data_IF_664422417397
#
_entry.id   IF_664422417397
#
_cell.length_a   1.000
_cell.length_b   1.000
_cell.length_c   1.000
_cell.angle_alpha   90.00
_cell.angle_beta   90.00
_cell.angle_gamma   90.00
#
_symmetry.space_group_name_H-M   'P 1'
#
loop_
_entity.id
_entity.type
_entity.pdbx_description
1 polymer ?
#
# COMPACT_ATOMS: atom_id res chain seq x y z
N UNK A 1 -65.21 28.48 55.79
CA UNK A 1 -66.34 27.48 55.50
C UNK A 1 -65.09 26.66 54.86
N UNK A 2 -64.09 26.07 55.18
CA UNK A 2 -64.23 24.44 56.03
C UNK A 2 -63.62 23.54 54.68
N UNK A 3 -62.67 22.99 54.35
CA UNK A 3 -61.99 22.09 55.66
C UNK A 3 -61.00 20.94 54.63
N UNK A 4 -60.06 20.61 55.42
CA UNK A 4 -59.16 19.33 55.50
C UNK A 4 -58.36 18.61 54.03
N UNK A 5 -57.26 18.88 54.54
CA UNK A 5 -56.63 17.48 54.65
C UNK A 5 -56.33 16.68 54.51
N UNK A 6 -55.90 15.71 53.62
CA UNK A 6 -54.94 14.69 54.17
C UNK A 6 -54.33 13.98 53.06
N UNK A 7 -53.02 13.87 54.35
CA UNK A 7 -51.66 13.52 53.90
C UNK A 7 -51.75 12.02 53.72
N UNK A 8 -50.84 11.87 52.83
CA UNK A 8 -50.26 10.46 52.72
C UNK A 8 -49.38 10.25 51.95
N UNK A 9 -48.16 9.60 52.69
CA UNK A 9 -46.82 9.49 52.57
C UNK A 9 -46.66 8.14 52.22
N UNK A 10 -45.89 8.24 50.71
CA UNK A 10 -45.24 6.71 50.28
C UNK A 10 -44.23 6.79 49.49
N UNK A 11 -42.91 6.66 50.23
CA UNK A 11 -42.28 5.70 50.09
C UNK A 11 -41.61 5.98 48.52
N UNK A 12 -40.12 6.73 48.98
CA UNK A 12 -38.70 6.31 48.09
C UNK A 12 -38.66 4.96 47.40
N UNK A 13 -38.28 4.89 46.17
CA UNK A 13 -37.99 3.52 45.45
C UNK A 13 -36.75 4.16 44.58
N UNK A 14 -35.52 4.53 45.21
CA UNK A 14 -34.36 4.66 44.19
C UNK A 14 -33.82 3.87 43.46
N UNK A 15 -34.62 3.22 41.67
CA UNK A 15 -33.80 2.52 41.25
C UNK A 15 -32.90 2.99 40.60
N UNK A 16 -31.74 2.46 40.81
CA UNK A 16 -30.46 2.26 40.64
C UNK A 16 -30.46 1.68 38.80
N UNK A 17 -30.24 2.50 37.86
CA UNK A 17 -29.83 1.84 36.27
C UNK A 17 -28.43 1.87 36.42
N UNK A 18 -28.01 0.31 36.69
CA UNK A 18 -26.57 0.32 36.28
C UNK A 18 -26.30 0.33 34.89
N UNK A 19 -26.12 0.86 33.98
CA UNK A 19 -25.54 1.07 32.42
C UNK A 19 -24.09 0.28 32.86
N UNK A 20 -24.29 -0.66 32.03
CA UNK A 20 -23.43 -1.50 31.73
C UNK A 20 -22.81 -0.71 30.13
N UNK A 21 -21.44 -0.68 31.04
CA UNK A 21 -20.38 -0.17 29.68
C UNK A 21 -20.12 -1.31 29.70
N UNK A 22 -20.53 -1.97 28.17
CA UNK A 22 -19.61 -2.85 27.40
C UNK A 22 -18.44 -2.41 26.72
N UNK A 23 -17.30 -2.52 27.43
CA UNK A 23 -16.05 -2.09 26.72
C UNK A 23 -15.91 -3.41 25.81
N UNK A 24 -16.25 -2.89 24.27
CA UNK A 24 -15.43 -3.21 23.61
C UNK A 24 -13.69 -3.82 23.31
N UNK A 25 -13.66 -4.44 23.89
CA UNK A 25 -11.98 -4.83 23.66
C UNK A 25 -11.87 -4.67 22.46
N UNK A 26 -11.40 -3.58 21.67
CA UNK A 26 -10.61 -3.71 20.30
C UNK A 26 -9.38 -4.32 20.24
N UNK A 27 -9.33 -5.92 20.55
CA UNK A 27 -8.20 -6.57 19.90
C UNK A 27 -8.10 -6.14 18.40
N UNK A 28 -6.85 -5.00 18.35
CA UNK A 28 -5.89 -5.17 17.35
C UNK A 28 -5.58 -5.84 16.59
N UNK A 29 -6.52 -7.09 15.86
CA UNK A 29 -6.10 -8.23 15.18
C UNK A 29 -6.21 -7.54 13.51
N UNK A 30 -4.78 -7.95 13.54
CA UNK A 30 -4.54 -7.52 11.61
C UNK A 30 -5.18 -7.88 10.96
N UNK A 31 -5.68 -7.48 9.74
CA UNK A 31 -7.01 -7.86 9.21
C UNK A 31 -6.11 -8.97 7.95
N UNK A 32 -6.45 -9.58 8.00
CA UNK A 32 -6.09 -10.69 6.62
C UNK A 32 -7.00 -11.08 5.67
N UNK A 33 -6.53 -10.75 4.58
CA UNK A 33 -7.21 -10.57 3.32
C UNK A 33 -7.67 -12.41 2.58
N UNK A 34 -8.33 -12.98 2.03
CA UNK A 34 -8.64 -14.03 1.11
C UNK A 34 -8.94 -13.88 -0.35
N UNK A 35 -8.92 -14.91 -0.84
CA UNK A 35 -9.34 -14.86 -2.92
C UNK A 35 -10.50 -13.85 -2.78
N UNK A 36 -11.36 -13.95 -1.71
CA UNK A 36 -13.08 -13.31 -2.12
C UNK A 36 -12.56 -11.67 -2.17
N UNK A 37 -11.47 -11.17 -1.25
CA UNK A 37 -11.08 -10.16 -0.90
C UNK A 37 -10.56 -9.29 -2.52
N UNK A 38 -10.21 -10.19 -3.18
CA UNK A 38 -9.07 -10.18 -4.71
C UNK A 38 -7.94 -9.34 -4.33
N UNK A 39 -6.68 -9.04 -3.25
CA UNK A 39 -5.77 -8.33 -2.84
C UNK A 39 -4.81 -8.26 -4.02
N UNK A 40 -4.28 -6.81 -4.03
CA UNK A 40 -3.49 -6.38 -4.77
C UNK A 40 -2.34 -5.98 -3.65
N UNK A 41 -1.11 -6.25 -4.09
CA UNK A 41 0.09 -6.25 -3.54
C UNK A 41 0.82 -5.29 -4.16
N UNK A 42 0.59 -3.93 -3.83
CA UNK A 42 1.45 -2.47 -4.23
C UNK A 42 2.59 -2.81 -4.18
N UNK A 43 3.69 -2.71 -5.32
CA UNK A 43 4.95 -2.74 -5.37
C UNK A 43 5.87 -1.46 -5.72
N UNK A 44 6.67 -1.05 -4.95
CA UNK A 44 7.12 0.33 -5.72
C UNK A 44 8.81 -0.39 -5.74
N UNK A 45 9.94 -0.26 -5.93
CA UNK A 45 11.07 -0.57 -6.27
C UNK A 45 11.99 1.01 -6.72
N UNK A 46 13.15 1.27 -5.87
CA UNK A 46 14.18 2.11 -6.40
C UNK A 46 15.54 1.69 -6.72
N UNK A 47 16.19 1.81 -7.51
CA UNK A 47 17.15 1.21 -8.02
C UNK A 47 18.21 1.88 -8.34
N UNK A 48 19.34 1.78 -8.65
CA UNK A 48 20.62 2.45 -9.28
C UNK A 48 20.83 2.36 -10.91
N UNK A 49 19.21 1.90 -11.08
CA UNK A 49 19.28 2.32 -12.67
C UNK A 49 18.48 1.28 -13.19
N UNK A 50 17.78 1.24 -14.11
CA UNK A 50 16.88 0.03 -15.29
C UNK A 50 17.42 -1.12 -15.55
N UNK A 51 18.94 -1.47 -15.94
CA UNK A 51 19.45 -2.53 -16.49
C UNK A 51 19.31 -3.77 -15.16
N UNK A 52 18.33 -4.43 -15.21
CA UNK A 52 17.88 -5.66 -14.42
C UNK A 52 19.30 -6.78 -14.00
N UNK A 53 20.73 -6.46 -15.34
CA UNK A 53 21.52 -7.19 -15.11
C UNK A 53 22.93 -6.60 -14.21
N UNK A 54 22.84 -5.36 -14.15
CA UNK A 54 23.91 -4.48 -13.89
C UNK A 54 23.79 -4.40 -12.34
N UNK A 55 22.00 -3.15 -12.05
CA UNK A 55 22.35 -2.62 -11.27
C UNK A 55 21.19 -3.14 -10.53
N UNK A 56 21.17 -2.25 -9.22
CA UNK A 56 20.96 -3.08 -8.37
C UNK A 56 19.61 -2.51 -7.47
N UNK A 57 18.79 -3.38 -6.37
CA UNK A 57 17.52 -2.55 -6.09
C UNK A 57 18.11 -2.09 -4.93
N UNK A 58 17.83 -0.84 -4.71
CA UNK A 58 18.18 -0.15 -3.29
C UNK A 58 16.72 0.26 -2.04
N UNK A 59 15.50 0.10 -2.67
CA UNK A 59 14.60 0.48 -1.56
C UNK A 59 13.58 -0.46 -2.33
N UNK A 60 12.60 -1.26 -1.52
CA UNK A 60 10.81 -1.94 -1.95
C UNK A 60 10.56 -1.05 -0.63
N UNK A 61 9.38 -0.59 -1.25
CA UNK A 61 8.09 0.08 -0.82
C UNK A 61 6.71 -1.67 -1.06
N UNK A 62 6.23 -1.62 -0.30
CA UNK A 62 4.79 -2.39 0.09
C UNK A 62 3.77 -1.86 0.33
N UNK A 63 2.36 -1.81 0.24
CA UNK A 63 1.04 -1.68 0.17
C UNK A 63 0.01 -3.16 -0.11
N UNK A 64 -0.61 -3.11 0.91
CA UNK A 64 -1.34 -4.01 0.35
C UNK A 64 -3.15 -3.55 0.41
N UNK A 65 -4.41 -3.44 -0.70
CA UNK A 65 -5.20 -3.45 -0.88
C UNK A 65 -6.17 -4.38 -0.78
N UNK A 66 -7.21 -4.03 -0.66
CA UNK A 66 -8.42 -5.11 -1.24
C UNK A 66 -8.96 -4.74 -2.99
N UNK A 67 -9.88 -5.30 -3.31
CA UNK A 67 -10.28 -4.77 -4.63
C UNK A 67 -11.49 -3.79 -4.68
N UNK A 68 -11.41 -2.70 -3.51
CA UNK A 68 -11.64 -1.68 -3.45
C UNK A 68 -10.38 -0.18 -3.25
N UNK A 69 -9.35 -0.74 -3.66
CA UNK A 69 -8.29 -0.02 -3.23
C UNK A 69 -8.18 0.28 -1.85
N UNK A 70 -8.92 -0.34 -0.92
CA UNK A 70 -8.71 0.37 0.40
C UNK A 70 -7.45 -0.74 1.00
N UNK A 71 -6.18 0.09 1.24
CA UNK A 71 -5.48 -0.07 2.09
C UNK A 71 -5.59 -0.86 3.31
N UNK A 72 -4.89 -1.88 3.68
CA UNK A 72 -4.77 -3.00 5.13
C UNK A 72 -4.39 -1.79 6.13
N UNK A 73 -2.95 -1.29 5.95
CA UNK A 73 -2.13 -0.47 6.81
C UNK A 73 -1.55 0.71 6.10
N UNK A 74 -0.84 1.29 6.65
CA UNK A 74 0.68 1.93 6.03
C UNK A 74 1.89 1.58 5.55
N UNK A 75 1.41 0.37 5.18
CA UNK A 75 3.05 -0.71 4.40
C UNK A 75 3.94 -0.54 4.92
N UNK A 76 4.91 -0.92 4.16
CA UNK A 76 6.22 -0.89 4.64
C UNK A 76 6.97 -0.73 3.28
N UNK A 77 8.67 0.52 4.24
CA UNK A 77 9.61 0.26 3.07
C UNK A 77 10.54 -0.07 3.88
N UNK A 78 11.45 -0.79 3.29
CA UNK A 78 12.96 -1.83 3.18
C UNK A 78 14.22 -0.64 2.52
N UNK A 79 15.09 0.22 2.75
CA UNK A 79 16.11 0.90 2.51
C UNK A 79 17.26 -0.70 2.36
N UNK A 80 17.58 -1.06 1.18
CA UNK A 80 18.49 -2.48 1.23
C UNK A 80 20.13 -1.20 0.90
N UNK A 81 20.88 -2.40 1.40
CA UNK A 81 22.84 -1.75 0.98
C UNK A 81 23.13 -2.47 -0.14
N UNK A 82 23.00 -1.17 -1.12
CA UNK A 82 23.75 -1.57 -2.43
C UNK A 82 24.97 -2.75 -2.39
N UNK A 83 25.48 -3.56 -3.06
CA UNK A 83 26.99 -4.34 -2.82
C UNK A 83 27.84 -2.74 -3.36
N UNK A 84 28.92 -2.80 -3.17
CA UNK A 84 30.07 -1.85 -3.05
C UNK A 84 30.28 -0.76 -4.92
N UNK A 85 30.15 -0.04 -5.22
CA UNK A 85 30.97 0.34 -5.80
C UNK A 85 29.53 0.25 -7.18
N UNK A 86 28.45 -0.03 -6.64
CA UNK A 86 26.96 -0.01 -7.27
C UNK A 86 26.06 1.52 -7.50
N UNK A 87 26.73 2.56 -6.01
CA UNK A 87 26.05 4.28 -5.82
C UNK A 87 26.86 4.86 -6.72
N UNK A 88 28.28 4.50 -7.01
CA UNK A 88 29.16 5.44 -7.66
C UNK A 88 29.02 5.42 -9.23
N UNK A 89 28.66 4.23 -9.69
CA UNK A 89 28.41 4.03 -11.03
C UNK A 89 26.86 4.68 -11.61
N UNK A 90 25.76 5.24 -10.51
CA UNK A 90 24.53 5.49 -11.34
C UNK A 90 24.78 6.83 -11.86
N UNK A 91 24.15 6.78 -12.64
CA UNK A 91 24.04 7.99 -13.86
C UNK A 91 23.92 9.58 -13.05
N UNK A 92 23.99 10.84 -13.48
CA UNK A 92 23.82 11.99 -13.26
C UNK A 92 22.03 11.92 -12.73
N UNK A 93 21.44 11.66 -13.54
CA UNK A 93 20.01 11.64 -13.00
C UNK A 93 19.63 11.11 -12.29
N UNK A 94 19.88 9.57 -11.89
CA UNK A 94 19.65 8.78 -10.66
C UNK A 94 20.00 8.94 -9.60
N UNK A 95 21.17 9.39 -9.29
CA UNK A 95 22.05 10.01 -8.49
C UNK A 95 21.34 11.21 -7.93
N UNK A 96 20.88 12.55 -8.68
CA UNK A 96 20.39 13.34 -8.34
C UNK A 96 18.81 13.11 -7.62
N UNK A 97 18.19 12.13 -8.44
CA UNK A 97 17.03 11.67 -8.05
C UNK A 97 17.22 11.22 -6.53
N UNK A 98 17.66 10.39 -6.62
CA UNK A 98 18.27 9.95 -4.89
C UNK A 98 18.92 10.52 -3.89
N UNK A 99 19.55 11.30 -4.57
CA UNK A 99 19.96 12.82 -3.44
C UNK A 99 19.05 13.82 -2.92
N UNK A 100 17.95 13.75 -3.64
CA UNK A 100 16.86 14.76 -3.30
C UNK A 100 15.76 13.97 -2.77
N UNK A 101 15.06 12.86 -2.73
CA UNK A 101 15.06 12.02 -1.79
C UNK A 101 15.35 11.61 -0.39
N UNK A 102 16.68 12.03 -0.46
CA UNK A 102 17.39 11.43 0.80
C UNK A 102 17.84 9.89 0.94
N UNK A 103 17.49 8.90 -0.15
CA UNK A 103 17.40 7.78 -0.41
C UNK A 103 19.49 7.38 0.01
N UNK A 104 20.04 8.46 -0.91
CA UNK A 104 21.38 8.00 -0.62
C UNK A 104 22.40 8.26 0.52
N UNK A 105 21.68 8.66 1.32
CA UNK A 105 22.38 8.83 2.70
C UNK A 105 21.57 7.76 3.82
N UNK A 106 20.90 7.05 3.47
CA UNK A 106 20.03 5.76 4.32
C UNK A 106 20.74 4.50 3.78
N UNK A 107 21.41 4.41 2.41
CA UNK A 107 21.79 2.76 1.82
C UNK A 107 22.63 2.82 2.64
N UNK A 108 23.58 3.14 3.52
CA UNK A 108 24.76 2.81 3.92
C UNK A 108 24.36 1.90 5.85
N UNK A 109 22.80 2.34 5.87
CA UNK A 109 22.06 1.77 7.02
C UNK A 109 21.24 0.67 6.58
N UNK A 110 21.61 0.43 5.11
CA UNK A 110 20.18 -0.57 4.62
C UNK A 110 20.85 -1.75 5.10
N UNK A 111 19.70 -2.98 5.09
CA UNK A 111 19.53 -4.53 5.32
C UNK A 111 20.02 -5.00 3.82
N UNK A 112 20.71 -6.61 4.29
CA UNK A 112 21.20 -7.26 3.26
C UNK A 112 19.40 -7.64 2.66
N UNK A 113 20.28 -7.72 1.10
CA UNK A 113 18.94 -8.36 0.51
C UNK A 113 17.80 -9.75 0.96
N UNK A 114 18.88 -10.29 1.41
CA UNK A 114 17.68 -11.42 2.44
C UNK A 114 17.48 -11.30 3.37
N UNK A 115 17.91 -10.20 3.99
CA UNK A 115 17.02 -9.70 5.32
C UNK A 115 15.61 -8.86 4.95
N UNK A 116 15.70 -7.82 3.70
CA UNK A 116 14.77 -7.43 2.90
C UNK A 116 13.62 -7.94 2.55
N UNK A 117 14.23 -9.11 1.47
CA UNK A 117 12.97 -10.20 1.14
C UNK A 117 12.48 -11.05 2.38
N UNK A 118 13.18 -11.39 3.57
CA UNK A 118 12.06 -11.82 4.51
C UNK A 118 11.25 -11.22 5.26
N UNK A 119 11.64 -9.68 4.92
CA UNK A 119 10.60 -8.78 5.83
C UNK A 119 9.21 -8.39 4.69
N UNK A 120 10.33 -8.41 3.54
CA UNK A 120 8.77 -7.95 2.77
C UNK A 120 8.11 -8.96 2.25
N UNK A 121 8.23 -10.02 1.98
CA UNK A 121 7.48 -11.81 2.17
C UNK A 121 6.47 -11.76 3.12
N UNK A 122 6.90 -11.63 4.23
CA UNK A 122 6.86 -11.89 5.71
C UNK A 122 5.65 -10.86 6.32
N UNK A 123 5.57 -9.49 5.51
CA UNK A 123 4.56 -8.46 6.12
C UNK A 123 3.30 -9.37 4.91
N UNK A 124 3.63 -9.21 3.83
CA UNK A 124 2.58 -9.59 2.55
C UNK A 124 2.14 -11.04 3.47
N UNK A 125 2.68 -12.41 3.74
CA UNK A 125 2.56 -13.00 3.96
C UNK A 125 1.48 -12.88 5.44
N UNK A 126 1.27 -12.17 5.85
CA UNK A 126 0.51 -11.81 7.41
C UNK A 126 -0.60 -11.02 6.81
N UNK A 127 -0.75 -10.49 6.22
CA UNK A 127 -1.79 -10.26 5.70
C UNK A 127 -2.84 -10.47 4.59
N UNK A 128 -1.68 -11.40 3.92
CA UNK A 128 -2.49 -12.73 2.56
C UNK A 128 -1.40 -13.78 2.46
N UNK A 129 -2.18 -14.85 3.62
CA UNK A 129 -1.70 -16.22 4.11
C UNK A 129 -1.04 -16.69 2.89
N UNK A 130 -2.41 -17.03 1.55
CA UNK A 130 -2.50 -17.63 0.89
C UNK A 130 -1.42 -17.51 -0.30
N UNK A 131 -0.93 -18.26 -1.21
CA UNK A 131 0.31 -17.79 -1.95
C UNK A 131 -0.81 -17.63 -3.47
N UNK A 132 -0.05 -17.50 -4.50
CA UNK A 132 -1.25 -17.53 -5.88
C UNK A 132 -2.75 -16.75 -5.61
N UNK A 133 -3.06 -15.84 -5.03
CA UNK A 133 -3.87 -15.12 -4.90
C UNK A 133 -3.99 -13.43 -4.90
N UNK A 134 -2.91 -12.48 -4.39
CA UNK A 134 -2.39 -11.39 -4.69
C UNK A 134 -1.73 -10.83 -5.80
N UNK A 135 -2.43 -10.22 -6.61
CA UNK A 135 -1.64 -9.55 -7.71
C UNK A 135 -1.09 -8.69 -7.36
N UNK A 136 0.89 -8.65 -7.90
CA UNK A 136 1.17 -7.77 -7.83
C UNK A 136 0.73 -6.00 -8.71
N UNK A 137 0.69 -5.19 -8.09
CA UNK A 137 0.27 -3.74 -8.96
C UNK A 137 1.47 -2.65 -8.62
N UNK A 138 1.08 -1.82 -9.45
CA UNK A 138 1.99 -0.28 -9.80
C UNK A 138 1.74 0.14 -10.78
N UNK A 139 2.80 0.88 -10.78
CA UNK A 139 2.63 1.92 -11.89
C UNK A 139 4.43 1.72 -12.96
N UNK A 140 3.90 1.18 -14.37
CA UNK A 140 5.60 0.29 -15.06
C UNK A 140 6.17 -0.74 -14.26
N UNK A 141 4.87 -1.53 -13.57
CA UNK A 141 5.80 -2.43 -12.12
C UNK A 141 6.28 -3.35 -13.14
N UNK A 142 6.19 -3.31 -14.14
CA UNK A 142 6.79 -4.57 -15.15
C UNK A 142 8.47 -4.65 -14.93
N UNK A 143 9.37 -3.51 -14.69
CA UNK A 143 10.51 -3.11 -14.21
C UNK A 143 10.93 -3.85 -12.89
N UNK A 144 9.81 -3.54 -11.96
CA UNK A 144 10.21 -3.96 -10.35
C UNK A 144 10.05 -5.61 -10.38
N UNK A 145 9.28 -5.80 -11.32
CA UNK A 145 9.15 -7.47 -11.66
C UNK A 145 10.46 -8.23 -11.39
N UNK A 146 10.92 -7.48 -12.36
CA UNK A 146 11.94 -8.20 -13.11
C UNK A 146 13.08 -7.70 -12.24
N UNK A 147 13.48 -6.87 -11.38
CA UNK A 147 14.43 -6.69 -10.06
C UNK A 147 13.67 -7.96 -9.43
N UNK A 148 12.66 -7.54 -8.50
CA UNK A 148 12.15 -8.57 -7.76
C UNK A 148 12.49 -9.89 -8.18
N UNK A 149 11.81 -10.25 -9.04
CA UNK A 149 12.28 -12.20 -9.84
C UNK A 149 13.56 -12.27 -9.74
N UNK A 150 14.83 -11.61 -9.81
CA UNK A 150 16.30 -11.82 -9.43
C UNK A 150 17.09 -12.03 -8.23
N UNK A 151 16.12 -10.62 -7.43
CA UNK A 151 16.42 -10.52 -6.01
C UNK A 151 15.95 -11.06 -5.23
N UNK A 152 14.21 -11.29 -4.71
CA UNK A 152 13.36 -11.32 -4.19
C UNK A 152 12.67 -12.95 -4.96
N UNK A 153 12.74 -13.62 -5.25
CA UNK A 153 12.05 -14.60 -6.36
C UNK A 153 10.90 -15.51 -5.05
N UNK A 154 10.72 -15.49 -3.70
CA UNK A 154 10.12 -15.65 -2.71
C UNK A 154 8.96 -15.06 -2.88
N UNK A 155 9.33 -13.36 -2.94
CA UNK A 155 8.09 -12.52 -2.68
C UNK A 155 7.50 -13.19 -4.37
N UNK A 156 8.10 -12.98 -5.52
CA UNK A 156 7.41 -13.52 -6.83
C UNK A 156 6.38 -14.63 -6.98
N UNK A 157 7.12 -15.86 -6.31
CA UNK A 157 6.53 -16.89 -5.82
C UNK A 157 5.18 -17.14 -5.18
N UNK A 158 5.20 -16.30 -4.30
CA UNK A 158 4.20 -15.98 -3.32
C UNK A 158 2.66 -15.17 -3.93
N UNK A 159 2.98 -14.38 -4.98
CA UNK A 159 2.21 -13.54 -5.74
C UNK A 159 1.83 -14.30 -6.93
N UNK A 160 0.28 -13.89 -7.65
CA UNK A 160 0.29 -14.76 -8.60
C UNK A 160 0.94 -13.74 -9.87
N UNK A 161 0.78 -15.16 -11.09
CA UNK A 161 1.18 -14.64 -11.99
C UNK A 161 1.14 -13.16 -12.88
N UNK A 162 -0.14 -12.75 -12.76
CA UNK A 162 -0.81 -11.88 -13.26
C UNK A 162 -0.43 -10.76 -12.97
N UNK A 163 -0.43 -9.53 -13.04
CA UNK A 163 0.01 -7.83 -13.05
C UNK A 163 -0.99 -6.87 -13.11
N UNK A 164 -1.47 -5.90 -12.06
CA UNK A 164 -1.84 -5.14 -12.34
C UNK A 164 -0.98 -3.41 -12.83
N UNK A 165 -0.81 -3.25 -13.54
CA UNK A 165 -0.01 -2.18 -14.10
C UNK A 165 -1.00 -0.72 -14.82
N UNK A 166 -0.78 0.23 -13.42
CA UNK A 166 -1.56 1.36 -13.92
C UNK A 166 -1.31 2.24 -15.17
N UNK A 167 0.12 1.98 -15.11
CA UNK A 167 0.74 2.95 -16.63
C UNK A 167 0.14 2.38 -17.94
N UNK A 168 -0.31 0.98 -17.88
CA UNK A 168 -1.56 0.59 -19.33
C UNK A 168 -2.62 1.31 -19.35
N UNK A 169 -3.58 1.31 -18.11
CA UNK A 169 -4.75 1.63 -17.94
C UNK A 169 -4.70 3.60 -18.67
N UNK A 170 -3.22 3.88 -18.10
CA UNK A 170 -3.34 5.57 -17.58
C UNK A 170 -2.65 5.80 -19.28
N UNK A 171 -2.20 4.79 -20.51
CA UNK A 171 -1.86 5.01 -21.90
C UNK A 171 -3.17 4.50 -22.60
N UNK A 172 -4.28 3.71 -22.12
CA UNK A 172 -5.39 3.31 -22.71
C UNK A 172 -6.14 4.67 -22.58
N UNK A 173 -6.24 5.57 -21.12
CA UNK A 173 -6.91 7.04 -20.91
C UNK A 173 -6.43 7.54 -21.73
N UNK A 174 -5.27 8.07 -22.17
CA UNK A 174 -4.27 8.93 -23.22
C UNK A 174 -5.25 8.74 -24.30
N UNK A 175 -5.43 7.83 -24.82
CA UNK A 175 -5.79 7.40 -26.28
C UNK A 175 -7.27 7.37 -26.47
N UNK A 176 -7.68 7.33 -25.66
CA UNK A 176 -10.01 7.33 -25.61
C UNK A 176 -10.27 8.31 -24.88
N UNK A 177 -9.95 8.56 -23.74
CA UNK A 177 -10.19 9.85 -22.75
C UNK A 177 -9.40 10.64 -22.66
N UNK A 178 -8.89 11.66 -23.27
CA UNK A 178 -7.62 12.54 -23.41
C UNK A 178 -8.84 13.86 -22.28
N UNK A 179 -9.90 13.95 -22.32
CA UNK A 179 -10.16 15.25 -21.45
C UNK A 179 -10.17 14.61 -19.81
N UNK A 180 -10.33 12.94 -19.94
CA UNK A 180 -9.92 12.38 -17.98
C UNK A 180 -8.29 12.05 -17.78
N UNK A 181 -8.08 11.76 -18.96
CA UNK A 181 -5.68 11.73 -18.95
C UNK A 181 -5.49 13.21 -18.42
N UNK A 182 -6.39 14.26 -19.00
CA UNK A 182 -5.83 15.84 -18.58
C UNK A 182 -6.14 16.27 -17.23
N UNK A 183 -7.25 15.17 -16.91
CA UNK A 183 -8.14 16.14 -15.60
C UNK A 183 -7.22 14.94 -14.24
N UNK A 184 -6.39 13.99 -14.68
CA UNK A 184 -6.27 13.43 -13.56
C UNK A 184 -4.57 13.53 -12.67
N UNK A 185 -4.99 13.84 -11.52
CA UNK A 185 -4.43 14.32 -10.55
C UNK A 185 -2.93 14.17 -10.62
N UNK A 186 -1.97 15.00 -10.11
CA UNK A 186 -0.81 15.41 -10.29
C UNK A 186 -0.12 14.45 -9.28
N UNK A 187 1.24 13.54 -9.35
CA UNK A 187 1.85 12.79 -8.70
C UNK A 187 2.34 13.99 -7.43
N UNK A 188 2.91 13.65 -6.30
CA UNK A 188 3.75 14.34 -5.35
C UNK A 188 5.40 13.92 -5.73
N UNK A 189 5.24 13.16 -6.61
CA UNK A 189 7.08 13.17 -7.13
C UNK A 189 8.12 13.17 -6.26
N UNK A 190 7.99 13.10 -5.18
CA UNK A 190 8.92 12.64 -3.87
C UNK A 190 10.15 11.94 -3.67
N UNK A 191 10.00 10.85 -5.43
CA UNK A 191 10.27 9.56 -5.57
C UNK A 191 11.38 9.24 -4.21
N UNK A 192 10.53 8.83 -3.29
CA UNK A 192 10.51 7.67 -2.22
C UNK A 192 9.39 6.82 -2.32
N UNK A 193 9.63 5.04 -2.57
CA UNK A 193 8.43 4.05 -3.05
C UNK A 193 7.18 3.82 -2.39
N UNK A 194 7.15 4.41 -1.34
CA UNK A 194 6.28 4.53 -0.18
C UNK A 194 5.09 5.60 -0.76
N UNK A 195 5.64 6.61 -0.74
CA UNK A 195 5.12 7.97 -1.54
C UNK A 195 4.51 7.41 -2.83
N UNK A 196 5.59 7.08 -4.01
CA UNK A 196 5.13 6.41 -5.05
C UNK A 196 3.93 5.42 -5.31
N UNK A 197 3.59 4.50 -4.24
CA UNK A 197 3.08 3.35 -4.04
C UNK A 197 0.99 4.05 -4.16
N UNK A 198 1.18 5.23 -2.87
CA UNK A 198 0.28 5.47 -2.81
C UNK A 198 -0.50 6.83 -4.07
N UNK A 199 0.70 7.58 -4.56
CA UNK A 199 0.10 7.95 -6.08
C UNK A 199 -0.10 6.94 -7.18
N UNK A 200 0.06 5.74 -7.21
CA UNK A 200 -0.69 4.52 -7.96
C UNK A 200 -1.69 4.39 -7.91
N UNK A 201 -1.83 4.24 -6.36
CA UNK A 201 -3.35 3.76 -6.09
C UNK A 201 -4.47 4.99 -5.91
N UNK A 202 -4.29 6.09 -6.01
CA UNK A 202 -4.85 6.98 -5.93
C UNK A 202 -5.19 7.82 -7.38
N UNK A 203 -4.24 7.22 -8.73
CA UNK A 203 -4.25 7.45 -9.77
C UNK A 203 -4.93 6.03 -10.10
N UNK A 204 -5.02 4.63 -9.94
CA UNK A 204 -6.03 3.44 -9.98
C UNK A 204 -7.30 4.32 -10.21
N UNK A 205 -7.53 4.44 -8.63
CA UNK A 205 -9.11 5.22 -8.30
C UNK A 205 -9.60 5.70 -9.29
N UNK A 206 -9.06 7.10 -9.17
CA UNK A 206 -9.14 8.28 -10.40
C UNK A 206 -9.48 7.29 -11.63
N UNK A 207 -8.60 6.66 -12.34
CA UNK A 207 -9.14 6.11 -13.66
C UNK A 207 -10.81 5.03 -13.29
N UNK A 208 -10.85 4.37 -12.45
CA UNK A 208 -11.92 3.46 -12.37
C UNK A 208 -12.76 4.42 -12.15
N UNK A 209 -12.86 5.76 -11.31
CA UNK A 209 -14.13 6.58 -11.49
C UNK A 209 -14.71 7.45 -12.43
N UNK A 210 -13.47 7.64 -13.11
CA UNK A 210 -13.69 8.69 -14.72
C UNK A 210 -14.14 8.08 -15.54
N UNK A 211 -13.40 6.52 -16.04
CA UNK A 211 -13.30 5.97 -17.34
C UNK A 211 -14.26 4.57 -17.07
N UNK A 212 -14.27 3.83 -16.18
CA UNK A 212 -14.78 2.65 -15.99
C UNK A 212 -16.15 2.63 -16.00
N UNK A 213 -16.88 1.79 -16.06
CA UNK A 213 -18.75 1.76 -16.21
C UNK A 213 -18.35 1.54 -14.66
N UNK A 214 -19.43 2.15 -13.94
CA UNK A 214 -19.99 1.41 -12.49
C UNK A 214 -20.61 0.79 -12.54
N UNK A 215 -21.41 0.06 -11.43
CA UNK A 215 -21.90 -1.62 -11.38
C UNK A 215 -23.49 -0.94 -11.30
N UNK A 216 -23.56 0.88 -11.43
CA UNK A 216 -25.15 1.04 -11.80
C UNK A 216 -25.83 1.75 -12.84
N UNK A 217 -25.29 0.81 -14.13
CA UNK A 217 -25.22 1.37 -15.28
C UNK A 217 -26.07 -0.08 -16.10
#
# INVERSE_FOLDING_TARGET
MDSRSHSAVVSDQVAQSESVASQSSSSSGQRTLDSGDMPLVWIDCEMTGLDAVTDALIEVAVIVTDSQLQPVDAGISVVIKPPAGLVENMDDFVTQMHTNSGLIEELDGGVSMEEAQATVLGYIQKIVPEAGIALLAGNSVGNDRLFLARDMPQVIDHLHYRIVDVSSIKELARRWYPEDFDAAPAKTGNHRALGDIQDSIDELAYYRSAIMKSDDA
#
